data_IF_019721640106
#
_entry.id   IF_019721640106
#
_cell.length_a   1.000
_cell.length_b   1.000
_cell.length_c   1.000
_cell.angle_alpha   90.00
_cell.angle_beta   90.00
_cell.angle_gamma   90.00
#
_symmetry.space_group_name_H-M   'P 1'
#
loop_
_entity.id
_entity.type
_entity.pdbx_description
1 polymer ?
#
# COMPACT_ATOMS: atom_id res chain seq x y z
N UNK A 1 8.86 6.79 -10.36
CA UNK A 1 8.55 5.35 -9.59
C UNK A 1 8.40 5.71 -7.94
N UNK A 2 9.16 6.75 -7.37
CA UNK A 2 9.04 7.27 -6.44
C UNK A 2 7.41 7.10 -5.97
N UNK A 3 6.47 7.71 -6.44
CA UNK A 3 5.12 7.84 -6.31
C UNK A 3 4.22 6.47 -5.92
N UNK A 4 4.87 6.09 -6.49
CA UNK A 4 3.87 4.27 -6.51
C UNK A 4 4.67 3.44 -5.70
N UNK A 5 5.61 3.68 -5.94
CA UNK A 5 6.48 2.81 -5.12
C UNK A 5 6.68 3.42 -3.40
N UNK A 6 6.09 4.22 -3.06
CA UNK A 6 6.04 5.02 -2.04
C UNK A 6 7.54 5.54 -1.28
N UNK A 7 8.49 5.48 -1.69
CA UNK A 7 10.14 5.51 -1.61
C UNK A 7 10.87 7.33 -2.13
N UNK A 8 11.90 7.21 -1.56
CA UNK A 8 13.00 8.07 -1.92
C UNK A 8 13.31 8.14 -3.46
N UNK A 9 13.51 9.68 -4.49
CA UNK A 9 14.20 8.73 -5.61
C UNK A 9 15.16 10.22 -5.64
N UNK A 10 16.49 10.27 -6.61
CA UNK A 10 17.51 11.59 -6.11
C UNK A 10 17.59 11.43 -7.61
N UNK A 11 17.62 12.52 -8.32
CA UNK A 11 18.04 13.17 -9.49
C UNK A 11 18.88 14.34 -9.00
N UNK A 12 20.27 13.73 -9.48
CA UNK A 12 21.84 14.82 -9.51
C UNK A 12 21.60 15.56 -10.69
N UNK A 13 22.00 17.16 -10.68
CA UNK A 13 21.80 17.80 -11.58
C UNK A 13 23.05 18.50 -11.55
N UNK A 14 24.08 18.88 -12.58
CA UNK A 14 24.84 19.62 -12.31
C UNK A 14 24.32 21.10 -12.53
N UNK A 15 25.36 21.92 -11.94
CA UNK A 15 24.71 23.39 -12.19
C UNK A 15 24.70 23.76 -13.36
N UNK A 16 25.93 23.54 -14.10
CA UNK A 16 25.91 23.84 -15.92
C UNK A 16 24.86 23.05 -16.56
N UNK A 17 24.41 22.28 -16.56
CA UNK A 17 23.65 21.31 -17.43
C UNK A 17 22.39 22.16 -16.74
N UNK A 18 21.96 22.53 -15.52
CA UNK A 18 20.40 23.45 -15.13
C UNK A 18 20.15 24.18 -16.17
N UNK A 19 21.59 25.23 -16.30
CA UNK A 19 21.35 26.17 -17.03
C UNK A 19 20.91 26.31 -18.47
N UNK A 20 21.32 24.96 -19.21
CA UNK A 20 20.94 24.84 -20.53
C UNK A 20 19.31 25.09 -20.40
N UNK A 21 18.89 25.58 -21.98
CA UNK A 21 17.90 24.77 -22.39
C UNK A 21 17.31 23.79 -22.33
N UNK A 22 15.99 23.37 -21.46
CA UNK A 22 15.48 21.95 -21.93
C UNK A 22 14.89 21.98 -23.11
N UNK A 23 14.47 20.37 -24.09
CA UNK A 23 14.20 20.35 -25.05
C UNK A 23 12.56 20.90 -25.35
N UNK A 24 12.90 21.57 -26.48
CA UNK A 24 11.46 22.11 -27.05
C UNK A 24 10.10 21.85 -26.57
N UNK A 25 10.82 20.29 -27.03
CA UNK A 25 9.19 18.84 -27.23
C UNK A 25 9.05 19.03 -25.97
N UNK A 26 9.67 19.20 -24.84
CA UNK A 26 8.87 18.37 -23.44
C UNK A 26 8.32 19.15 -23.12
N UNK A 27 7.59 17.84 -22.78
CA UNK A 27 6.60 18.25 -22.41
C UNK A 27 6.02 18.29 -20.51
N UNK A 28 5.90 19.17 -19.80
CA UNK A 28 5.17 19.32 -18.24
C UNK A 28 4.36 18.64 -17.71
N UNK A 29 3.12 18.12 -18.54
CA UNK A 29 1.76 17.53 -18.74
C UNK A 29 2.61 16.01 -17.73
N UNK A 30 1.69 15.68 -16.52
CA UNK A 30 1.67 14.84 -15.82
C UNK A 30 0.77 14.36 -15.39
N UNK A 31 0.37 12.87 -16.31
CA UNK A 31 -0.35 12.09 -15.77
C UNK A 31 -0.67 11.29 -14.36
N UNK A 32 -1.89 11.51 -13.53
CA UNK A 32 -1.62 11.05 -12.31
C UNK A 32 -2.02 9.93 -12.26
N UNK A 33 -0.77 8.65 -12.21
CA UNK A 33 -1.58 7.40 -12.39
C UNK A 33 -1.90 6.79 -10.61
N UNK A 34 -3.30 6.22 -10.15
CA UNK A 34 -3.62 5.93 -9.69
C UNK A 34 -2.79 4.87 -9.18
N UNK A 35 -3.51 4.12 -7.85
CA UNK A 35 -2.60 2.49 -7.07
C UNK A 35 -3.53 1.54 -7.95
N UNK A 36 -3.31 0.37 -8.17
CA UNK A 36 -4.03 -0.37 -8.86
C UNK A 36 -5.25 -1.40 -7.49
N UNK A 37 -5.21 -1.27 -8.08
CA UNK A 37 -6.66 -2.53 -6.66
C UNK A 37 -5.99 -4.05 -6.89
N UNK A 38 -5.11 -3.93 -5.53
CA UNK A 38 -4.28 -5.52 -5.39
C UNK A 38 -5.27 -6.16 -4.69
N UNK A 39 -5.45 -7.16 -4.69
CA UNK A 39 -6.54 -8.37 -3.94
C UNK A 39 -5.55 -9.69 -4.17
N UNK A 40 -5.41 -10.94 -3.36
CA UNK A 40 -5.34 -11.82 -3.12
C UNK A 40 -6.40 -12.53 -4.42
N UNK A 41 -5.92 -13.84 -5.29
CA UNK A 41 -6.78 -14.65 -6.34
C UNK A 41 -7.69 -15.12 -5.35
N UNK A 42 -9.12 -15.74 -5.75
CA UNK A 42 -9.79 -16.10 -5.01
C UNK A 42 -9.97 -17.82 -3.97
N UNK A 43 -8.86 -18.55 -5.30
CA UNK A 43 -8.62 -19.72 -4.40
C UNK A 43 -7.76 -19.45 -2.72
N UNK A 44 -7.24 -18.37 -3.58
CA UNK A 44 -6.51 -18.50 -1.55
C UNK A 44 -6.86 -17.67 -0.41
N UNK A 45 -8.26 -16.67 -0.94
CA UNK A 45 -8.90 -16.26 -0.03
C UNK A 45 -10.21 -17.39 0.49
N UNK A 46 -10.63 -18.12 0.04
CA UNK A 46 -10.96 -19.82 0.10
C UNK A 46 -10.15 -20.53 1.29
N UNK A 47 -9.19 -20.36 0.80
CA UNK A 47 -7.56 -20.81 1.98
C UNK A 47 -7.78 -20.68 3.16
N UNK A 48 -7.26 -19.52 3.15
CA UNK A 48 -7.43 -18.48 4.79
C UNK A 48 -8.95 -18.31 5.32
N UNK A 49 -9.89 -18.12 4.80
CA UNK A 49 -11.23 -18.48 5.27
C UNK A 49 -11.29 -19.87 5.72
N UNK A 50 -10.85 -20.37 5.51
CA UNK A 50 -10.57 -22.36 5.48
C UNK A 50 -10.08 -22.28 7.06
N UNK A 51 -9.07 -21.82 6.80
CA UNK A 51 -7.70 -21.57 7.87
C UNK A 51 -8.49 -21.01 9.13
N UNK A 52 -9.17 -19.80 8.91
CA UNK A 52 -9.43 -18.76 10.19
C UNK A 52 -10.52 -19.75 10.67
N UNK A 53 -11.57 -20.61 10.09
CA UNK A 53 -12.57 -21.41 10.23
C UNK A 53 -12.54 -22.11 11.62
N UNK A 54 -11.16 -23.52 11.30
CA UNK A 54 -10.52 -24.34 12.24
C UNK A 54 -9.41 -23.89 13.07
N UNK A 55 -9.13 -22.45 13.12
CA UNK A 55 -8.33 -21.76 14.19
C UNK A 55 -8.75 -21.71 15.54
N UNK A 56 -8.16 -21.04 16.50
CA UNK A 56 -8.63 -20.87 17.96
C UNK A 56 -7.95 -19.72 18.77
N UNK A 57 -8.17 -18.86 19.29
CA UNK A 57 -7.14 -18.09 19.61
C UNK A 57 -6.24 -16.59 18.71
N UNK A 58 -7.39 -16.65 17.97
CA UNK A 58 -6.30 -15.80 16.70
C UNK A 58 -6.19 -14.28 17.42
N UNK A 59 -5.35 -13.32 16.91
CA UNK A 59 -4.97 -12.17 16.87
C UNK A 59 -4.30 -11.37 15.83
N UNK A 60 -4.73 -9.70 15.93
CA UNK A 60 -4.25 -9.52 14.68
C UNK A 60 -3.05 -8.39 15.16
N UNK A 61 -2.17 -8.42 14.42
CA UNK A 61 -1.13 -7.62 14.52
C UNK A 61 -1.10 -6.63 13.39
N UNK A 62 -1.46 -5.13 13.69
CA UNK A 62 -1.73 -4.18 12.58
C UNK A 62 -0.80 -2.95 12.55
N UNK A 63 -0.42 -2.80 11.27
CA UNK A 63 0.38 -1.38 11.35
C UNK A 63 -0.21 -0.28 10.45
N UNK A 64 0.62 0.21 9.68
CA UNK A 64 0.24 1.42 8.63
C UNK A 64 -0.07 1.34 7.46
N UNK A 65 0.27 -0.45 7.41
CA UNK A 65 -0.62 -1.05 6.32
C UNK A 65 -2.55 -1.35 6.10
N UNK A 66 -2.55 -0.53 7.25
CA UNK A 66 -4.19 -0.74 7.92
C UNK A 66 -4.83 0.95 7.30
N UNK A 67 -3.92 1.64 7.16
CA UNK A 67 -3.97 3.22 6.61
C UNK A 67 -5.32 3.31 5.41
N UNK A 68 -6.68 3.71 5.71
CA UNK A 68 -7.84 3.77 5.06
C UNK A 68 -8.86 2.67 5.08
N UNK A 69 -8.53 1.34 6.43
CA UNK A 69 -9.14 0.17 5.79
C UNK A 69 -9.42 0.02 7.30
N UNK A 70 -10.05 0.71 8.51
CA UNK A 70 -10.26 1.23 9.82
C UNK A 70 -11.72 0.30 9.84
N UNK A 71 -13.13 0.54 8.94
CA UNK A 71 -13.87 -0.01 9.28
C UNK A 71 -14.05 -1.46 8.63
N UNK A 72 -13.21 -1.70 7.35
CA UNK A 72 -13.21 -2.88 6.96
C UNK A 72 -12.31 -3.94 8.33
N UNK A 73 -11.04 -3.66 9.00
CA UNK A 73 -10.11 -4.10 9.55
C UNK A 73 -11.33 -4.54 11.40
N UNK A 74 -11.71 -3.25 11.90
CA UNK A 74 -12.60 -3.79 13.04
C UNK A 74 -13.66 -4.81 12.26
N UNK A 75 -14.18 -4.43 11.46
CA UNK A 75 -15.68 -5.78 11.44
C UNK A 75 -15.15 -7.19 11.11
N UNK A 76 -13.91 -6.74 10.26
CA UNK A 76 -12.97 -8.11 10.01
C UNK A 76 -12.79 -9.24 11.98
N UNK A 77 -12.65 -8.30 12.56
CA UNK A 77 -12.10 -8.12 13.73
C UNK A 77 -12.90 -9.14 14.80
N UNK A 78 -14.27 -8.39 14.73
CA UNK A 78 -15.33 -8.41 15.07
C UNK A 78 -16.03 -9.80 14.56
N UNK A 79 -15.63 -9.76 13.57
CA UNK A 79 -16.30 -11.33 12.89
C UNK A 79 -15.56 -12.54 13.58
N UNK A 80 -13.78 -12.67 13.97
CA UNK A 80 -13.50 -13.48 13.95
C UNK A 80 -13.16 -13.24 15.42
N UNK A 81 -13.58 -12.83 15.96
CA UNK A 81 -13.71 -12.10 17.81
C UNK A 81 -11.81 -12.51 18.15
N UNK A 82 -10.69 -11.47 17.39
CA UNK A 82 -9.88 -11.65 17.50
C UNK A 82 -9.42 -9.94 18.04
N UNK A 83 -8.57 -10.11 19.51
CA UNK A 83 -8.32 -8.93 19.63
C UNK A 83 -6.92 -8.51 18.55
N UNK A 84 -6.66 -7.21 18.47
CA UNK A 84 -6.15 -6.31 17.57
C UNK A 84 -5.12 -5.57 18.99
N UNK A 85 -3.75 -5.91 18.06
CA UNK A 85 -2.77 -5.40 18.84
C UNK A 85 -1.71 -4.19 17.41
N UNK A 86 -1.42 -3.44 17.90
CA UNK A 86 -1.16 -2.61 16.87
C UNK A 86 0.56 -2.21 16.65
N UNK A 87 1.19 -1.80 15.93
CA UNK A 87 2.17 -1.40 15.81
C UNK A 87 2.65 0.27 16.33
N UNK A 88 3.60 0.43 16.65
CA UNK A 88 4.26 2.36 16.68
C UNK A 88 3.57 2.96 15.54
N UNK A 89 3.60 2.65 14.34
CA UNK A 89 3.45 3.77 13.19
C UNK A 89 2.41 3.25 12.70
#
# INVERSE_FOLDING_TARGET
>A
KAVLNRGVSVVVLPGDVALKPAPESATTHWYHAPLPVVTPEEEELRKLAQLLRYSSNIALMCGSGCAGAHKELVEFAAKIKAPIVHALR
#
